data_IF_631659784361
#
_entry.id   IF_631659784361
#
_cell.length_a   1.000
_cell.length_b   1.000
_cell.length_c   1.000
_cell.angle_alpha   90.00
_cell.angle_beta   90.00
_cell.angle_gamma   90.00
#
_symmetry.space_group_name_H-M   'P 1'
#
loop_
_entity.id
_entity.type
_entity.pdbx_description
1 polymer ?
#
# COMPACT_ATOMS: atom_id res chain seq x y z
N UNK A 1 -43.06 64.63 2.07
CA UNK A 1 -43.09 63.73 2.97
C UNK A 1 -41.84 63.04 2.88
N UNK A 2 -40.81 62.66 3.06
CA UNK A 2 -39.54 61.39 2.59
C UNK A 2 -40.08 60.12 3.29
N UNK A 3 -39.91 59.10 2.63
CA UNK A 3 -39.70 58.37 3.77
C UNK A 3 -38.74 57.55 3.28
N UNK A 4 -38.03 57.19 4.19
CA UNK A 4 -36.77 56.70 3.98
C UNK A 4 -36.65 54.90 4.39
N UNK A 5 -36.75 54.50 3.67
CA UNK A 5 -36.90 53.15 3.76
C UNK A 5 -35.24 52.61 4.09
N UNK A 6 -35.32 52.18 5.22
CA UNK A 6 -33.62 51.58 5.46
C UNK A 6 -33.69 50.05 5.49
N UNK A 7 -33.27 49.79 4.22
CA UNK A 7 -33.33 48.05 4.18
C UNK A 7 -31.47 47.79 4.37
N UNK A 8 -31.72 47.06 5.78
CA UNK A 8 -30.81 46.66 6.20
C UNK A 8 -30.16 44.63 6.13
N UNK A 9 -29.55 44.84 4.41
CA UNK A 9 -29.27 43.89 4.02
C UNK A 9 -28.22 42.78 5.22
N UNK A 10 -28.30 42.09 5.89
CA UNK A 10 -27.51 41.28 6.36
C UNK A 10 -27.03 40.03 5.71
N UNK A 11 -26.36 40.13 4.83
CA UNK A 11 -25.55 39.25 4.09
C UNK A 11 -24.95 38.08 4.93
N UNK A 12 -25.10 37.24 5.83
CA UNK A 12 -25.02 35.99 6.62
C UNK A 12 -23.93 35.09 5.56
N UNK A 13 -22.82 35.33 5.14
CA UNK A 13 -22.20 34.03 4.28
C UNK A 13 -21.85 33.60 5.40
N UNK A 14 -22.53 32.32 5.64
CA UNK A 14 -22.29 30.74 6.19
C UNK A 14 -20.96 30.29 5.48
N UNK A 15 -19.88 30.59 5.48
CA UNK A 15 -18.81 29.33 4.79
C UNK A 15 -18.65 28.37 5.39
N UNK A 16 -19.64 27.11 4.98
CA UNK A 16 -19.52 25.97 5.15
C UNK A 16 -18.13 25.26 5.00
N UNK A 17 -16.58 25.50 5.27
CA UNK A 17 -16.06 24.40 5.13
C UNK A 17 -15.81 23.38 5.46
N UNK A 18 -15.93 22.39 4.25
CA UNK A 18 -15.84 21.20 4.13
C UNK A 18 -14.65 20.95 4.04
N UNK A 19 -13.79 20.34 5.89
CA UNK A 19 -13.18 19.70 5.93
C UNK A 19 -13.35 17.95 4.99
N UNK A 20 -12.72 18.18 3.74
CA UNK A 20 -12.47 17.03 3.30
C UNK A 20 -11.62 15.73 4.03
N UNK A 21 -11.43 15.54 4.81
CA UNK A 21 -10.73 14.51 5.50
C UNK A 21 -10.69 13.04 4.44
N UNK A 22 -9.65 13.12 3.61
CA UNK A 22 -9.08 12.05 3.23
C UNK A 22 -8.63 10.96 3.21
N UNK A 23 -10.10 10.24 4.58
CA UNK A 23 -9.44 9.22 5.27
C UNK A 23 -9.04 8.20 4.59
N UNK A 24 -8.32 7.87 5.27
CA UNK A 24 -7.61 6.71 5.00
C UNK A 24 -8.26 5.51 5.40
N UNK A 25 -9.07 5.28 3.95
CA UNK A 25 -9.31 4.18 3.49
C UNK A 25 -8.63 3.07 3.16
N UNK A 26 -7.12 2.89 3.52
CA UNK A 26 -6.36 1.70 3.18
C UNK A 26 -6.27 0.83 3.98
N UNK A 27 -7.04 0.76 5.42
CA UNK A 27 -6.56 -0.50 6.28
C UNK A 27 -6.99 -2.02 5.28
N UNK A 28 -8.32 -1.87 4.58
CA UNK A 28 -8.41 -3.29 4.24
C UNK A 28 -8.35 -3.35 2.45
N UNK A 29 -7.34 -2.92 2.33
CA UNK A 29 -7.01 -3.27 0.71
C UNK A 29 -5.40 -3.99 0.94
N UNK A 30 -5.21 -4.73 -0.24
CA UNK A 30 -3.46 -4.61 -0.57
C UNK A 30 -2.63 -4.21 -0.30
N UNK A 31 -2.84 -2.69 -0.94
CA UNK A 31 -2.27 -1.73 -1.30
C UNK A 31 -1.18 -1.37 -0.36
N UNK A 32 0.07 -1.21 -0.25
CA UNK A 32 1.09 -0.75 0.51
C UNK A 32 2.15 -1.59 0.62
N UNK A 33 2.90 -0.81 1.94
CA UNK A 33 4.50 -1.51 1.52
C UNK A 33 4.31 -2.83 2.96
N UNK A 34 5.13 -4.35 2.57
CA UNK A 34 4.97 -4.98 3.20
C UNK A 34 6.14 -5.50 3.45
N UNK A 35 6.66 -5.85 4.65
CA UNK A 35 7.80 -6.56 5.58
C UNK A 35 7.62 -7.95 6.35
N UNK A 36 8.98 -8.37 5.68
CA UNK A 36 9.44 -9.75 6.41
C UNK A 36 10.42 -9.67 6.99
N UNK A 37 10.85 -10.72 8.17
CA UNK A 37 11.82 -10.99 8.86
C UNK A 37 13.12 -11.34 7.45
N UNK A 38 14.66 -10.39 7.79
CA UNK A 38 15.59 -10.30 7.55
C UNK A 38 15.78 -9.12 6.49
N UNK A 39 14.67 -7.83 6.51
CA UNK A 39 14.98 -7.06 5.84
C UNK A 39 13.98 -7.05 4.27
N UNK A 40 13.42 -8.27 4.10
CA UNK A 40 12.77 -8.22 3.11
C UNK A 40 11.24 -7.03 2.84
N UNK A 41 11.25 -6.65 1.64
CA UNK A 41 10.53 -5.39 1.68
C UNK A 41 9.46 -5.51 0.07
N UNK A 42 8.44 -5.46 -0.10
CA UNK A 42 7.52 -5.34 -1.39
C UNK A 42 6.67 -4.54 -1.29
N UNK A 43 6.55 -3.46 -2.15
CA UNK A 43 5.36 -2.31 -2.23
C UNK A 43 4.19 -2.96 -3.53
N UNK A 44 3.01 -2.57 -3.22
CA UNK A 44 1.78 -2.82 -3.82
C UNK A 44 1.41 -1.44 -3.88
N UNK A 45 0.83 -1.45 -5.69
CA UNK A 45 0.08 0.24 -5.44
C UNK A 45 -0.76 -0.30 -7.05
N UNK A 46 -2.10 -0.50 -6.72
CA UNK A 46 -3.07 -1.29 -7.78
C UNK A 46 -2.37 -2.47 -8.52
N UNK A 47 -2.26 -2.55 -9.63
CA UNK A 47 -1.87 -3.35 -10.29
C UNK A 47 0.17 -3.94 -10.24
N UNK A 48 1.00 -2.53 -10.07
CA UNK A 48 1.72 -2.45 -10.04
C UNK A 48 2.62 -2.61 -8.50
N UNK A 49 3.63 -3.76 -8.73
CA UNK A 49 4.46 -4.44 -7.31
C UNK A 49 6.07 -3.68 -7.71
N UNK A 50 6.52 -3.33 -7.02
CA UNK A 50 7.88 -3.59 -6.79
C UNK A 50 8.41 -4.76 -5.71
N UNK A 51 8.83 -5.97 -6.24
CA UNK A 51 9.07 -7.03 -6.23
C UNK A 51 10.22 -7.24 -4.39
N UNK A 52 10.00 -7.98 -4.09
CA UNK A 52 11.15 -8.37 -2.58
C UNK A 52 12.82 -7.96 -3.38
N UNK A 53 12.69 -8.41 -4.83
CA UNK A 53 14.67 -8.08 -5.45
C UNK A 53 14.66 -6.46 -5.74
N UNK A 54 13.78 -6.06 -5.72
CA UNK A 54 13.28 -4.58 -6.17
C UNK A 54 12.89 -4.16 -8.00
N UNK A 55 12.44 -5.20 -8.07
CA UNK A 55 12.06 -5.15 -9.45
C UNK A 55 10.69 -4.84 -9.84
N UNK A 56 10.05 -4.13 -10.57
CA UNK A 56 8.35 -3.49 -11.06
C UNK A 56 8.13 -4.15 -12.06
N UNK A 57 6.73 -4.84 -11.69
CA UNK A 57 6.24 -5.63 -12.57
C UNK A 57 4.38 -5.52 -12.24
N UNK A 58 3.99 -5.84 -13.52
CA UNK A 58 2.34 -5.80 -13.35
C UNK A 58 2.02 -6.91 -12.78
N UNK A 59 0.91 -7.21 -11.77
CA UNK A 59 -0.13 -8.43 -11.30
C UNK A 59 -1.48 -8.39 -11.62
N UNK A 60 -2.07 -9.47 -11.58
CA UNK A 60 -3.72 -9.12 -11.04
C UNK A 60 -4.15 -8.77 -10.20
N UNK A 61 -4.23 -8.14 -10.25
CA UNK A 61 -4.76 -6.85 -8.65
C UNK A 61 -6.27 -7.03 -8.54
N UNK A 62 -6.40 -7.12 -6.79
CA UNK A 62 -7.75 -7.29 -6.44
C UNK A 62 -7.75 -6.61 -5.25
N UNK A 63 -8.74 -5.62 -4.97
CA UNK A 63 -8.69 -5.35 -3.14
C UNK A 63 -8.10 -5.84 -2.34
N UNK A 64 -8.35 -7.33 -2.40
CA UNK A 64 -7.75 -8.23 -1.17
C UNK A 64 -6.67 -9.37 -1.76
N UNK A 65 -6.18 -9.26 -2.73
CA UNK A 65 -5.14 -10.38 -3.64
C UNK A 65 -4.53 -9.71 -4.68
N UNK A 66 -3.41 -10.13 -4.50
CA UNK A 66 -2.28 -9.69 -5.98
C UNK A 66 -1.92 -11.25 -6.26
N UNK A 67 -2.05 -11.43 -7.71
CA UNK A 67 -0.86 -12.79 -7.69
C UNK A 67 -0.41 -11.48 -9.18
N UNK A 68 1.08 -12.34 -9.31
CA UNK A 68 2.14 -12.26 -10.62
C UNK A 68 2.80 -13.09 -10.69
N UNK A 69 3.54 -13.29 -11.59
CA UNK A 69 4.67 -14.01 -12.43
C UNK A 69 6.06 -13.52 -11.97
N UNK A 70 7.06 -13.96 -11.37
CA UNK A 70 8.41 -13.28 -11.06
C UNK A 70 9.12 -12.87 -12.42
N UNK A 71 9.52 -11.73 -12.29
CA UNK A 71 10.52 -11.04 -13.59
C UNK A 71 11.84 -11.80 -13.94
N UNK A 72 12.01 -11.96 -14.93
CA UNK A 72 13.30 -13.05 -15.30
C UNK A 72 14.52 -12.50 -14.28
N UNK A 73 14.94 -11.22 -14.26
CA UNK A 73 15.67 -10.71 -13.33
C UNK A 73 15.89 -10.90 -11.70
N UNK A 74 14.91 -11.24 -11.58
CA UNK A 74 15.03 -11.90 -10.12
C UNK A 74 15.10 -13.38 -9.52
N UNK A 75 16.09 -13.56 -8.30
CA UNK A 75 15.34 -14.94 -7.95
C UNK A 75 13.51 -15.86 -8.41
N UNK A 76 14.21 -17.22 -8.92
CA UNK A 76 12.76 -17.70 -8.84
C UNK A 76 11.73 -17.27 -9.87
N UNK A 77 12.23 -16.28 -11.00
CA UNK A 77 12.56 -16.19 -12.27
C UNK A 77 11.07 -17.12 -12.92
N UNK A 78 9.91 -16.73 -13.41
CA UNK A 78 8.78 -17.73 -13.78
C UNK A 78 7.60 -18.52 -12.45
N UNK A 79 8.49 -18.26 -11.61
CA UNK A 79 7.14 -18.69 -10.38
C UNK A 79 6.28 -18.01 -10.29
N UNK A 80 4.83 -18.30 -10.15
CA UNK A 80 3.70 -17.75 -9.52
C UNK A 80 3.49 -17.10 -8.06
N UNK A 81 3.15 -16.22 -7.86
CA UNK A 81 2.75 -15.40 -6.56
C UNK A 81 1.60 -15.42 -6.42
N UNK A 82 1.23 -15.94 -5.75
CA UNK A 82 -0.34 -15.14 -4.83
C UNK A 82 -0.42 -14.76 -3.83
N UNK A 83 -0.99 -13.87 -3.30
CA UNK A 83 -0.68 -13.49 -1.86
C UNK A 83 -2.76 -12.55 -1.64
N UNK A 84 -2.88 -13.29 -0.15
CA UNK A 84 -4.54 -13.27 -0.01
C UNK A 84 -4.05 -12.04 1.37
N UNK A 85 -4.56 -10.96 1.23
CA UNK A 85 -4.67 -9.96 2.77
C UNK A 85 -5.72 -10.77 3.52
N UNK A 86 -5.31 -11.69 5.11
CA UNK A 86 -5.99 -11.79 5.77
C UNK A 86 -6.79 -11.23 6.85
N UNK A 87 -6.06 -9.65 7.09
CA UNK A 87 -6.70 -9.05 7.82
C UNK A 87 -5.62 -7.76 7.79
N UNK A 88 -6.24 -6.36 7.89
CA UNK A 88 -5.18 -4.75 7.56
C UNK A 88 -3.98 -5.29 7.92
N UNK A 89 -3.44 -5.89 8.55
CA UNK A 89 -1.94 -5.88 8.62
C UNK A 89 -1.10 -6.98 8.35
N UNK A 90 -1.49 -8.07 7.90
CA UNK A 90 -1.20 -9.44 7.27
C UNK A 90 -1.40 -9.96 5.85
N UNK A 91 -0.58 -10.52 5.73
CA UNK A 91 -0.82 -11.07 3.93
C UNK A 91 -0.11 -12.71 4.24
N UNK A 92 -0.60 -13.59 3.63
CA UNK A 92 0.09 -14.64 2.93
C UNK A 92 -0.16 -15.00 1.83
N UNK A 93 1.50 -15.71 1.48
CA UNK A 93 1.98 -15.35 0.33
C UNK A 93 2.55 -16.96 -0.06
N UNK A 94 1.83 -17.27 -1.22
CA UNK A 94 2.08 -18.85 -1.34
C UNK A 94 2.75 -18.91 -2.85
N UNK A 95 3.62 -19.78 -3.37
CA UNK A 95 4.47 -19.78 -3.93
C UNK A 95 4.18 -21.18 -5.45
N UNK A 96 3.56 -21.19 -6.22
CA UNK A 96 3.06 -21.67 -6.81
C UNK A 96 4.50 -22.37 -8.01
N UNK A 97 4.98 -23.37 -7.32
CA UNK A 97 6.11 -24.36 -7.98
C UNK A 97 5.50 -24.73 -9.34
N UNK A 98 6.45 -24.73 -10.39
CA UNK A 98 6.18 -25.73 -11.79
C UNK A 98 6.13 -27.19 -11.06
N UNK A 99 5.39 -27.93 -12.22
CA UNK A 99 4.53 -29.26 -11.70
C UNK A 99 5.33 -30.32 -10.77
N UNK A 100 6.56 -29.80 -11.08
CA UNK A 100 8.16 -30.67 -11.16
C UNK A 100 8.34 -30.81 -9.39
N UNK A 101 7.84 -29.90 -8.80
CA UNK A 101 8.39 -29.97 -7.32
C UNK A 101 6.91 -30.78 -6.31
N UNK A 102 8.08 -31.96 -5.74
CA UNK A 102 7.07 -32.67 -5.53
C UNK A 102 6.80 -32.04 -3.92
N UNK A 103 7.57 -31.27 -3.36
CA UNK A 103 7.12 -30.47 -2.20
C UNK A 103 6.86 -29.12 -2.29
N UNK A 104 5.47 -28.71 -2.00
CA UNK A 104 5.32 -27.10 -2.19
C UNK A 104 5.82 -26.25 -0.93
N UNK A 105 6.31 -25.27 -1.92
CA UNK A 105 6.74 -23.99 -0.82
C UNK A 105 6.31 -23.73 0.63
N UNK A 106 6.58 -23.99 1.30
CA UNK A 106 5.84 -22.95 2.93
C UNK A 106 5.18 -22.11 2.56
N UNK A 107 4.09 -21.52 2.81
CA UNK A 107 3.32 -20.17 2.91
C UNK A 107 4.04 -19.22 3.78
N UNK A 108 4.29 -18.11 3.23
CA UNK A 108 5.05 -16.78 3.47
C UNK A 108 3.86 -16.05 4.61
N UNK A 109 3.87 -15.56 5.79
CA UNK A 109 3.50 -14.32 6.61
C UNK A 109 4.84 -13.11 6.22
N UNK A 110 3.29 -12.10 5.60
CA UNK A 110 4.01 -10.90 6.04
C UNK A 110 3.49 -9.86 6.57
N UNK A 111 3.72 -8.95 6.47
CA UNK A 111 3.28 -7.60 7.79
C UNK A 111 3.46 -6.33 7.08
N UNK A 112 2.35 -5.36 7.47
CA UNK A 112 2.53 -4.08 6.96
C UNK A 112 3.99 -3.58 7.38
N UNK A 113 4.32 -2.82 6.99
CA UNK A 113 5.96 -2.33 7.46
C UNK A 113 5.56 -1.35 8.33
N UNK A 114 5.85 -1.31 9.49
CA UNK A 114 6.28 -0.34 10.74
C UNK A 114 6.53 0.84 10.08
N UNK A 115 6.09 2.53 10.23
CA UNK A 115 6.43 3.97 9.66
C UNK A 115 7.78 4.14 9.75
N UNK A 116 8.43 4.84 8.93
CA UNK A 116 9.23 4.60 8.11
C UNK A 116 10.66 5.12 9.24
N UNK A 117 11.68 3.65 8.93
CA UNK A 117 13.15 3.84 9.52
C UNK A 117 14.07 4.96 8.62
N UNK A 118 13.67 5.49 7.66
CA UNK A 118 13.78 6.80 6.64
C UNK A 118 14.10 7.97 7.52
N UNK A 119 13.63 8.67 9.37
CA UNK A 119 13.93 9.29 10.07
C UNK A 119 14.66 9.53 10.88
N UNK A 120 15.52 8.12 11.03
CA UNK A 120 16.22 7.94 11.83
C UNK A 120 17.92 7.59 11.18
N UNK A 121 17.47 7.81 9.62
CA UNK A 121 18.93 7.71 8.85
C UNK A 121 18.99 9.00 8.58
N UNK A 122 18.54 10.30 8.88
CA UNK A 122 18.54 11.69 8.46
C UNK A 122 18.81 12.25 9.55
N UNK A 123 18.78 11.87 10.52
CA UNK A 123 19.29 12.71 12.24
C UNK A 123 20.85 11.77 12.38
N UNK A 124 20.99 10.81 12.08
CA UNK A 124 22.40 10.03 11.96
C UNK A 124 23.62 10.87 11.22
N UNK A 125 23.01 11.49 9.92
CA UNK A 125 24.25 12.44 9.33
C UNK A 125 24.58 13.28 9.61
N UNK A 126 23.67 14.14 10.51
CA UNK A 126 24.42 15.44 11.38
C UNK A 126 24.55 15.61 12.38
N UNK A 127 25.33 14.36 13.05
CA UNK A 127 26.06 14.46 14.27
C UNK A 127 27.22 14.21 13.61
N UNK A 128 27.92 14.48 12.54
CA UNK A 128 29.03 14.09 11.97
C UNK A 128 29.97 15.42 12.05
#
# INVERSE_FOLDING_TARGET
MAYRNRISALGLTAAATILLSAGLARADVIDGDWCRAAGQHMSIKGPLIVTPAGSRTEGNYSRHSFIYIVPQADPGAGQKISMILVNEETIHLSIDAPSTSATPAPMQVWHRCKAPVISARHVSARIA
#
